data_IF_250191533519
#
_entry.id   IF_250191533519
#
_cell.length_a   1.000
_cell.length_b   1.000
_cell.length_c   1.000
_cell.angle_alpha   90.00
_cell.angle_beta   90.00
_cell.angle_gamma   90.00
#
_symmetry.space_group_name_H-M   'P 1'
#
loop_
_entity.id
_entity.type
_entity.pdbx_description
1 polymer ?
#
# COMPACT_ATOMS: atom_id res chain seq x y z
N UNK A 1 5.38 -6.30 -4.12
CA UNK A 1 5.02 -7.55 -4.48
C UNK A 1 6.01 -8.61 -4.14
N UNK A 2 5.77 -9.67 -3.12
CA UNK A 2 6.44 -11.03 -3.10
C UNK A 2 6.47 -11.98 -4.27
N UNK A 3 7.80 -12.10 -4.72
CA UNK A 3 8.41 -13.31 -6.11
C UNK A 3 9.34 -14.63 -4.88
N UNK A 4 8.85 -15.31 -5.77
CA UNK A 4 9.79 -16.96 -5.78
C UNK A 4 11.02 -16.61 -6.43
N UNK A 5 12.09 -17.24 -5.08
CA UNK A 5 13.69 -16.42 -5.19
C UNK A 5 14.45 -17.47 -6.42
N UNK A 6 14.65 -17.50 -7.63
CA UNK A 6 15.10 -17.78 -8.58
C UNK A 6 16.31 -17.35 -9.03
N UNK A 7 17.19 -17.59 -9.76
CA UNK A 7 18.49 -16.98 -11.00
C UNK A 7 18.19 -17.77 -11.71
N UNK A 8 18.14 -17.01 -13.00
CA UNK A 8 18.41 -17.66 -14.41
C UNK A 8 19.80 -17.10 -15.65
N UNK A 9 19.73 -17.87 -16.04
CA UNK A 9 21.08 -17.34 -16.78
C UNK A 9 19.88 -16.81 -18.23
N UNK A 10 20.19 -14.89 -18.12
CA UNK A 10 19.68 -15.08 -19.89
C UNK A 10 20.71 -15.02 -21.06
N UNK A 11 20.13 -15.89 -21.90
CA UNK A 11 21.75 -15.73 -23.25
C UNK A 11 21.42 -14.91 -23.97
N UNK A 12 20.47 -14.25 -24.12
CA UNK A 12 20.30 -12.61 -25.06
C UNK A 12 21.20 -11.82 -24.78
N UNK A 13 21.11 -11.39 -23.32
CA UNK A 13 22.09 -10.35 -22.77
C UNK A 13 23.78 -10.94 -21.87
N UNK A 14 23.70 -12.36 -21.90
CA UNK A 14 24.67 -13.35 -21.06
C UNK A 14 25.02 -13.00 -19.93
N UNK A 15 23.77 -12.65 -18.79
CA UNK A 15 24.07 -11.98 -17.59
C UNK A 15 23.05 -13.05 -16.83
N UNK A 16 23.23 -13.14 -15.74
CA UNK A 16 22.90 -13.90 -14.39
C UNK A 16 21.56 -13.02 -13.78
N UNK A 17 20.08 -13.36 -14.02
CA UNK A 17 19.30 -12.26 -13.31
C UNK A 17 18.48 -12.89 -12.43
N UNK A 18 17.67 -12.65 -11.31
CA UNK A 18 17.16 -12.73 -10.53
C UNK A 18 18.15 -12.33 -9.50
N UNK A 19 18.84 -11.41 -9.11
CA UNK A 19 19.84 -10.69 -7.75
C UNK A 19 18.93 -9.63 -7.78
N UNK A 20 19.13 -9.15 -6.45
CA UNK A 20 18.52 -7.99 -6.21
C UNK A 20 19.51 -6.40 -7.11
N UNK A 21 18.26 -5.97 -7.34
CA UNK A 21 18.79 -4.38 -8.42
C UNK A 21 17.73 -3.44 -7.98
N UNK A 22 18.53 -2.10 -7.44
CA UNK A 22 17.74 -1.08 -6.99
C UNK A 22 18.00 0.04 -7.87
N UNK A 23 18.75 -0.49 -9.07
CA UNK A 23 19.65 1.07 -9.36
C UNK A 23 20.51 1.28 -8.88
N UNK A 24 21.15 2.26 -9.14
CA UNK A 24 22.46 3.04 -8.37
C UNK A 24 22.16 2.84 -6.98
N UNK A 25 21.01 3.18 -5.96
CA UNK A 25 20.32 3.25 -4.69
C UNK A 25 20.75 1.44 -4.65
N UNK A 26 21.23 0.42 -4.79
CA UNK A 26 21.28 -1.17 -4.43
C UNK A 26 22.32 -0.71 -3.36
N UNK A 27 21.83 -1.27 -1.91
CA UNK A 27 22.49 -0.90 -0.85
C UNK A 27 23.25 -2.47 -0.86
N UNK A 28 24.14 -1.58 -0.33
CA UNK A 28 25.96 -2.77 -0.95
C UNK A 28 25.55 -4.05 0.01
N UNK A 29 25.24 -4.18 1.37
CA UNK A 29 24.71 -5.36 2.10
C UNK A 29 23.47 -6.28 1.00
N UNK A 30 23.24 -5.91 -0.02
CA UNK A 30 22.01 -6.75 -0.13
C UNK A 30 22.37 -6.59 -2.13
N UNK A 31 23.69 -6.45 -2.61
CA UNK A 31 24.39 -6.53 -3.76
C UNK A 31 24.32 -8.04 -3.97
N UNK A 32 24.06 -9.06 -5.14
CA UNK A 32 24.11 -10.45 -5.12
C UNK A 32 23.24 -11.26 -4.35
N UNK A 33 22.58 -10.54 -3.86
CA UNK A 33 21.40 -11.36 -2.89
C UNK A 33 20.35 -11.81 -3.89
N UNK A 34 19.94 -13.10 -4.15
CA UNK A 34 18.67 -13.19 -4.66
C UNK A 34 16.99 -12.69 -4.32
N UNK A 35 16.67 -11.65 -5.23
CA UNK A 35 15.58 -11.00 -4.50
C UNK A 35 14.82 -11.88 -4.73
N UNK A 36 13.58 -11.41 -3.69
CA UNK A 36 12.42 -11.86 -3.53
C UNK A 36 11.42 -10.69 -3.60
N UNK A 37 11.22 -9.38 -3.55
CA UNK A 37 9.82 -9.07 -4.15
C UNK A 37 10.25 -7.67 -4.90
N UNK A 38 9.41 -7.40 -5.64
CA UNK A 38 9.29 -6.45 -7.12
C UNK A 38 8.47 -5.10 -6.10
N UNK A 39 9.43 -4.09 -6.74
CA UNK A 39 8.87 -2.62 -6.60
C UNK A 39 8.69 -2.20 -7.73
N UNK A 40 7.09 -2.13 -8.20
CA UNK A 40 6.96 -1.51 -8.96
C UNK A 40 7.00 -0.17 -9.34
N UNK A 41 6.92 0.80 -10.16
CA UNK A 41 6.55 2.36 -10.17
C UNK A 41 5.68 2.18 -11.15
N UNK A 42 4.30 2.66 -10.55
CA UNK A 42 3.03 2.72 -11.83
C UNK A 42 2.97 4.88 -12.15
N UNK A 43 2.64 4.55 -13.63
CA UNK A 43 1.75 6.22 -13.41
C UNK A 43 0.50 5.73 -13.73
N UNK A 44 -0.52 6.42 -13.81
CA UNK A 44 -2.19 6.51 -13.36
C UNK A 44 -2.39 8.22 -13.91
N UNK A 45 -3.18 8.22 -14.89
CA UNK A 45 -3.50 9.97 -15.44
C UNK A 45 -4.66 10.14 -14.37
N UNK A 46 -4.96 11.43 -14.27
CA UNK A 46 -6.20 11.66 -13.68
C UNK A 46 -7.47 11.71 -14.66
N UNK A 47 -7.09 11.83 -16.32
CA UNK A 47 -7.57 12.52 -17.03
C UNK A 47 -7.37 10.94 -18.41
N UNK A 48 -7.93 9.98 -18.03
CA UNK A 48 -7.69 8.83 -19.00
C UNK A 48 -8.14 7.43 -18.55
N UNK A 49 -7.92 6.39 -19.44
CA UNK A 49 -8.19 5.27 -18.59
C UNK A 49 -6.67 4.23 -19.06
N UNK A 50 -5.62 4.55 -18.50
CA UNK A 50 -4.40 3.86 -18.55
C UNK A 50 -3.83 3.99 -17.51
N UNK A 51 -2.82 2.49 -17.69
CA UNK A 51 -1.82 2.41 -16.60
C UNK A 51 -0.11 2.07 -17.32
N UNK A 52 0.54 2.95 -16.81
CA UNK A 52 1.99 2.34 -17.61
C UNK A 52 2.96 2.13 -16.32
N UNK A 53 3.42 1.08 -16.52
CA UNK A 53 4.76 1.04 -15.47
C UNK A 53 6.47 2.08 -16.02
N UNK A 54 6.57 2.60 -15.07
CA UNK A 54 7.47 3.41 -15.27
C UNK A 54 8.72 2.97 -14.67
N UNK A 55 9.02 1.80 -14.17
CA UNK A 55 10.20 1.39 -13.15
C UNK A 55 9.87 0.27 -12.45
N UNK A 56 10.45 -1.11 -12.60
CA UNK A 56 10.46 -2.20 -12.07
C UNK A 56 11.81 -2.63 -11.64
N UNK A 57 11.66 -3.07 -9.98
CA UNK A 57 13.08 -2.99 -9.56
C UNK A 57 13.12 -4.37 -8.73
N UNK A 58 14.12 -5.31 -8.33
CA UNK A 58 14.30 -6.63 -8.10
C UNK A 58 15.11 -6.34 -6.08
N UNK A 59 14.37 -6.56 -5.20
CA UNK A 59 14.84 -6.33 -4.08
C UNK A 59 14.61 -7.53 -2.82
N UNK A 60 15.45 -7.43 -1.89
CA UNK A 60 15.26 -8.33 -0.74
C UNK A 60 14.57 -7.89 0.27
N UNK A 61 13.43 -8.72 0.35
CA UNK A 61 12.52 -7.27 1.39
C UNK A 61 11.72 -6.39 0.36
N UNK A 62 11.06 -5.29 1.58
CA UNK A 62 10.50 -4.26 0.96
C UNK A 62 11.70 -3.41 0.65
N UNK A 63 12.09 -2.78 0.18
CA UNK A 63 13.00 -1.32 -0.36
C UNK A 63 12.67 -0.32 0.73
N UNK A 64 13.37 -0.23 1.49
CA UNK A 64 14.40 0.99 2.72
C UNK A 64 13.47 2.10 2.13
N UNK A 65 12.68 2.92 3.09
CA UNK A 65 12.30 4.36 3.02
C UNK A 65 13.11 5.30 2.18
N UNK A 66 14.48 5.37 2.62
CA UNK A 66 15.44 6.01 1.75
C UNK A 66 15.31 5.81 0.40
N UNK A 67 16.02 4.22 0.03
CA UNK A 67 15.84 4.09 -0.94
C UNK A 67 15.17 4.37 -1.98
N UNK A 68 13.31 4.00 -1.53
CA UNK A 68 12.17 4.31 -1.79
C UNK A 68 12.14 5.64 -2.33
N UNK A 69 12.61 6.78 -1.41
CA UNK A 69 12.36 8.44 -1.66
C UNK A 69 13.46 8.53 -3.11
N UNK A 70 14.38 8.26 -3.01
CA UNK A 70 16.00 8.45 -4.26
C UNK A 70 14.82 7.87 -5.31
N UNK A 71 14.47 6.44 -5.27
CA UNK A 71 14.14 6.08 -6.53
C UNK A 71 12.65 6.75 -7.15
N UNK A 72 11.96 7.26 -5.94
CA UNK A 72 10.42 7.76 -6.19
C UNK A 72 10.73 9.37 -6.86
N UNK A 73 11.96 10.13 -6.49
CA UNK A 73 12.53 11.53 -6.75
C UNK A 73 12.94 11.39 -7.94
N UNK A 74 13.42 10.37 -8.58
CA UNK A 74 13.86 10.19 -9.98
C UNK A 74 13.33 9.67 -10.92
N UNK A 75 12.04 9.05 -10.37
CA UNK A 75 11.31 8.75 -11.38
C UNK A 75 9.80 9.71 -11.60
N UNK A 76 9.94 10.52 -10.76
CA UNK A 76 9.21 11.78 -10.70
C UNK A 76 9.59 12.74 -11.75
N UNK A 77 11.15 13.27 -11.54
CA UNK A 77 11.98 13.68 -12.49
C UNK A 77 11.30 13.70 -13.93
N UNK A 78 12.18 12.17 -13.81
CA UNK A 78 12.40 11.63 -15.22
C UNK A 78 9.93 11.98 -15.90
N UNK A 79 9.52 11.30 -15.17
CA UNK A 79 8.23 11.47 -16.03
C UNK A 79 7.91 12.80 -16.41
N UNK A 80 7.84 13.73 -15.60
CA UNK A 80 8.23 15.23 -15.97
C UNK A 80 8.54 15.89 -16.76
N UNK A 81 9.85 15.38 -17.15
CA UNK A 81 10.55 15.91 -18.26
C UNK A 81 10.20 14.68 -19.77
N UNK A 82 9.59 14.08 -19.28
CA UNK A 82 8.83 13.11 -20.18
C UNK A 82 7.20 13.69 -20.83
N UNK A 83 7.04 14.60 -20.13
CA UNK A 83 5.49 15.22 -19.91
C UNK A 83 4.79 14.74 -19.29
N UNK A 84 4.57 13.55 -18.96
CA UNK A 84 3.50 13.10 -17.65
C UNK A 84 3.84 14.02 -16.35
N UNK A 85 2.64 14.46 -16.61
CA UNK A 85 2.33 15.74 -15.23
C UNK A 85 2.04 14.64 -14.11
N UNK A 86 2.77 14.42 -12.48
CA UNK A 86 3.04 13.70 -12.00
C UNK A 86 2.19 14.80 -10.33
N UNK A 87 1.25 15.42 -9.80
CA UNK A 87 0.84 15.45 -8.90
C UNK A 87 0.37 15.15 -7.82
N UNK A 88 0.32 13.71 -7.60
CA UNK A 88 0.54 13.16 -6.53
C UNK A 88 1.18 11.61 -6.51
N UNK A 89 1.61 11.36 -5.29
CA UNK A 89 1.93 9.95 -5.00
C UNK A 89 1.14 9.25 -3.95
N UNK A 90 0.64 7.85 -4.91
CA UNK A 90 -0.43 6.68 -3.69
C UNK A 90 0.43 5.40 -3.52
N UNK A 91 0.43 5.25 -2.01
CA UNK A 91 0.63 3.87 -1.55
C UNK A 91 0.18 3.63 -0.48
N UNK A 92 0.28 2.21 -0.49
CA UNK A 92 0.02 1.86 1.19
C UNK A 92 0.14 2.84 2.56
N UNK A 93 -0.11 2.11 4.12
CA UNK A 93 0.19 2.63 5.27
C UNK A 93 1.25 1.80 5.25
N UNK A 94 2.16 1.21 4.58
CA UNK A 94 3.15 0.31 5.07
C UNK A 94 4.76 1.42 6.13
N UNK A 95 5.26 0.79 6.42
CA UNK A 95 6.31 1.89 7.34
C UNK A 95 7.57 2.28 6.78
N UNK A 96 7.95 1.29 5.78
CA UNK A 96 8.61 2.08 4.52
C UNK A 96 8.24 3.21 3.40
N UNK A 97 7.16 3.15 3.58
CA UNK A 97 6.34 3.56 2.78
C UNK A 97 6.09 5.34 3.70
N UNK A 98 5.91 5.16 5.19
CA UNK A 98 5.85 6.50 5.72
C UNK A 98 7.51 7.29 5.79
N UNK A 99 8.14 6.65 6.27
CA UNK A 99 9.75 6.88 6.24
C UNK A 99 9.99 7.51 4.89
N UNK A 100 9.45 7.32 3.86
CA UNK A 100 9.29 8.16 2.55
C UNK A 100 9.00 9.10 2.56
N UNK A 101 7.41 9.26 2.69
CA UNK A 101 7.05 10.37 2.94
C UNK A 101 7.46 11.50 4.37
N UNK A 102 8.00 11.26 5.59
CA UNK A 102 8.69 11.94 6.02
C UNK A 102 10.11 12.52 5.38
N UNK A 103 10.76 11.55 4.59
CA UNK A 103 11.64 12.19 3.95
C UNK A 103 11.03 12.93 2.93
N UNK A 104 10.62 12.89 1.98
CA UNK A 104 9.81 14.41 1.49
C UNK A 104 9.30 15.25 2.34
N UNK A 105 9.05 15.77 3.62
CA UNK A 105 8.55 16.37 4.46
C UNK A 105 6.73 16.52 4.78
N UNK A 106 6.57 15.44 4.33
CA UNK A 106 5.01 15.18 4.82
C UNK A 106 4.92 15.34 6.23
N UNK A 107 3.70 15.57 7.14
CA UNK A 107 3.42 16.11 8.25
C UNK A 107 2.02 15.77 8.54
N UNK A 108 1.46 15.50 9.52
CA UNK A 108 -0.06 15.49 9.83
C UNK A 108 -0.96 16.98 9.04
N UNK A 109 -0.06 18.29 9.69
CA UNK A 109 -0.43 19.53 9.15
C UNK A 109 -0.39 19.66 7.66
N UNK A 110 0.72 18.90 6.74
CA UNK A 110 1.16 18.98 5.86
C UNK A 110 1.26 18.08 5.07
N UNK A 111 0.08 17.93 4.31
CA UNK A 111 -0.23 16.60 3.20
C UNK A 111 -0.12 16.77 2.16
N UNK A 112 0.63 17.75 1.47
CA UNK A 112 1.59 18.26 0.27
C UNK A 112 2.57 19.29 0.50
N UNK A 113 3.41 19.11 -0.40
CA UNK A 113 4.54 19.61 -0.66
C UNK A 113 4.63 20.20 -1.64
N UNK A 114 5.62 21.70 -1.70
CA UNK A 114 6.24 21.97 -3.00
C UNK A 114 6.85 21.08 -4.53
N UNK A 115 6.12 20.93 -5.50
CA UNK A 115 6.52 20.33 -6.17
C UNK A 115 8.23 20.11 -6.83
N UNK A 116 8.94 19.16 -6.91
CA UNK A 116 9.92 19.20 -6.79
C UNK A 116 10.51 19.40 -8.27
N UNK A 117 9.93 19.78 -9.67
CA UNK A 117 10.10 20.11 -10.62
C UNK A 117 9.99 21.30 -10.96
N UNK A 118 8.66 21.54 -10.19
CA UNK A 118 7.53 22.83 -10.42
C UNK A 118 7.28 23.48 -9.24
N UNK A 119 8.33 24.77 -8.62
CA UNK A 119 7.34 24.84 -7.73
C UNK A 119 6.28 26.00 -8.02
N UNK A 120 5.64 26.24 -8.86
CA UNK A 120 4.18 26.66 -8.88
C UNK A 120 3.24 25.59 -8.88
N UNK A 121 3.75 24.32 -8.58
CA UNK A 121 2.43 23.00 -8.42
C UNK A 121 3.13 22.76 -6.87
N UNK A 122 1.91 21.64 -6.67
CA UNK A 122 2.33 20.75 -5.33
C UNK A 122 2.12 19.65 -5.81
N UNK A 123 3.04 18.74 -4.88
CA UNK A 123 2.76 16.74 -5.08
C UNK A 123 2.27 16.93 -3.45
N UNK A 124 0.78 15.83 -3.77
CA UNK A 124 -0.42 15.42 -2.87
C UNK A 124 0.19 13.88 -2.56
N UNK A 125 0.33 13.62 -1.28
CA UNK A 125 0.52 12.42 -1.42
C UNK A 125 -0.99 11.32 -0.31
N UNK A 126 -0.97 10.60 -1.16
CA UNK A 126 -2.29 9.67 -0.93
C UNK A 126 -2.13 8.51 -0.10
N UNK A 127 -3.13 8.09 0.51
CA UNK A 127 -2.85 6.59 1.23
C UNK A 127 -3.87 5.80 0.37
N UNK A 128 -3.77 4.16 0.10
CA UNK A 128 -5.12 3.41 -0.29
C UNK A 128 -5.33 3.08 0.68
N UNK A 129 -6.82 4.03 0.25
CA UNK A 129 -8.12 4.10 1.34
C UNK A 129 -8.34 2.92 1.20
N UNK A 130 -8.55 2.20 0.48
CA UNK A 130 -9.71 0.22 0.25
C UNK A 130 -8.46 -0.03 1.76
N UNK A 131 -7.04 -0.16 1.40
CA UNK A 131 -6.25 -0.51 2.91
C UNK A 131 -6.47 0.02 4.30
N UNK A 132 -6.89 1.59 4.41
CA UNK A 132 -7.38 2.33 5.32
C UNK A 132 -8.77 1.53 6.00
N UNK A 133 -9.72 1.28 5.67
CA UNK A 133 -10.62 0.82 5.79
C UNK A 133 -10.52 -1.28 6.81
N UNK A 134 -9.63 -1.63 5.49
CA UNK A 134 -9.16 -3.31 5.97
C UNK A 134 -8.40 -2.65 7.11
N UNK A 135 -7.43 -1.75 7.50
CA UNK A 135 -6.52 -1.58 9.12
C UNK A 135 -7.71 -1.47 9.82
N UNK A 136 -8.40 -0.37 9.92
CA UNK A 136 -9.91 -0.39 10.58
C UNK A 136 -10.75 -0.95 11.14
N UNK A 137 -11.05 -2.00 9.56
CA UNK A 137 -12.16 -3.61 10.41
C UNK A 137 -11.27 -4.43 11.12
N UNK A 138 -10.21 -4.71 10.43
CA UNK A 138 -8.90 -5.35 11.16
C UNK A 138 -8.73 -4.97 12.67
N UNK A 139 -8.03 -4.07 13.32
CA UNK A 139 -8.26 -3.53 14.20
C UNK A 139 -9.23 -3.80 14.94
N UNK A 140 -11.03 -3.48 15.03
CA UNK A 140 -12.17 -3.72 15.03
C UNK A 140 -12.14 -5.35 15.39
N UNK A 141 -11.60 -6.07 15.03
CA UNK A 141 -12.25 -7.65 14.83
C UNK A 141 -11.05 -8.33 15.49
N UNK A 142 -9.87 -7.77 16.39
CA UNK A 142 -9.05 -7.86 17.11
C UNK A 142 -9.46 -7.64 18.74
N UNK A 143 -10.76 -6.68 18.70
CA UNK A 143 -11.00 -6.27 20.03
C UNK A 143 -11.73 -6.91 20.86
N UNK A 144 -12.23 -7.40 22.09
CA UNK A 144 -13.27 -8.75 22.63
C UNK A 144 -14.39 -7.93 22.13
N UNK A 145 -15.52 -9.08 21.89
CA UNK A 145 -17.12 -9.17 21.54
C UNK A 145 -17.49 -7.97 22.17
N UNK A 146 -17.11 -7.39 23.30
CA UNK A 146 -18.14 -6.28 23.98
C UNK A 146 -17.27 -5.16 24.47
N UNK A 147 -16.27 -5.21 23.83
CA UNK A 147 -15.36 -4.09 24.07
C UNK A 147 -15.49 -2.80 23.36
N UNK A 148 -15.49 -1.74 24.31
CA UNK A 148 -15.76 -0.43 23.42
C UNK A 148 -14.48 0.37 23.73
N UNK A 149 -14.29 0.91 21.92
CA UNK A 149 -13.08 1.44 21.93
C UNK A 149 -13.43 3.00 21.75
N UNK A 150 -12.65 3.73 22.59
CA UNK A 150 -13.08 5.09 22.98
C UNK A 150 -12.30 6.12 21.70
N UNK A 151 -13.20 6.26 21.25
CA UNK A 151 -12.63 7.91 20.18
C UNK A 151 -13.37 9.43 20.66
N UNK A 152 -12.47 10.43 19.55
CA UNK A 152 -13.07 11.61 20.21
C UNK A 152 -14.59 12.13 20.28
N UNK A 153 -15.26 11.10 19.31
CA UNK A 153 -16.86 11.41 19.46
C UNK A 153 -17.55 10.40 20.50
N UNK A 154 -16.50 9.72 20.99
CA UNK A 154 -17.34 8.61 21.96
C UNK A 154 -16.97 6.80 22.31
N UNK A 155 -17.82 6.09 22.55
CA UNK A 155 -17.61 4.72 22.53
C UNK A 155 -18.34 4.12 21.41
N UNK A 156 -17.03 3.12 20.98
CA UNK A 156 -17.52 2.69 19.63
C UNK A 156 -17.82 1.10 19.89
N UNK A 157 -18.40 0.31 19.34
CA UNK A 157 -18.61 -1.03 19.56
C UNK A 157 -19.08 -1.82 18.77
N UNK A 158 -18.27 -3.18 18.69
CA UNK A 158 -19.36 -4.05 17.75
C UNK A 158 -20.24 -4.96 18.47
N UNK A 159 -21.06 -4.57 19.76
CA UNK A 159 -21.67 -5.21 20.22
C UNK A 159 -23.30 -5.47 19.58
N UNK A 160 -23.69 -4.17 19.10
CA UNK A 160 -24.92 -3.88 18.29
C UNK A 160 -24.75 -4.94 16.85
N UNK A 161 -23.53 -5.11 16.57
CA UNK A 161 -23.12 -6.19 15.19
C UNK A 161 -23.64 -7.07 15.72
N UNK A 162 -23.02 -7.89 16.58
CA UNK A 162 -23.52 -9.13 17.40
C UNK A 162 -24.55 -8.88 17.31
N UNK A 163 -25.54 -8.41 18.35
CA UNK A 163 -26.95 -8.54 18.52
C UNK A 163 -27.85 -8.55 17.05
N UNK A 164 -27.39 -8.17 16.25
CA UNK A 164 -28.05 -8.08 15.17
C UNK A 164 -28.30 -9.45 14.28
N UNK A 165 -26.66 -10.02 14.39
CA UNK A 165 -26.71 -11.65 14.12
C UNK A 165 -27.37 -12.33 14.93
N UNK A 166 -27.29 -12.10 16.55
CA UNK A 166 -28.19 -13.17 16.93
C UNK A 166 -29.90 -13.28 16.46
N UNK A 167 -30.19 -11.78 16.40
CA UNK A 167 -31.79 -11.68 16.17
C UNK A 167 -32.42 -12.04 15.04
N UNK A 168 -31.36 -11.95 13.71
CA UNK A 168 -31.48 -12.42 12.50
C UNK A 168 -31.83 -13.92 12.43
N UNK A 169 -31.15 -14.72 13.04
CA UNK A 169 -30.97 -16.26 13.39
C UNK A 169 -30.34 -17.15 11.69
N UNK A 170 -29.16 -16.65 11.76
CA UNK A 170 -28.90 -16.94 10.11
C UNK A 170 -29.41 -18.25 9.44
N UNK A 171 -29.31 -19.38 10.49
CA UNK A 171 -29.95 -20.60 10.13
C UNK A 171 -31.45 -21.14 10.52
N UNK A 172 -32.73 -19.69 10.79
CA UNK A 172 -33.61 -20.46 10.61
C UNK A 172 -34.76 -19.46 9.30
N UNK A 173 -33.94 -18.76 8.78
CA UNK A 173 -34.94 -17.67 7.84
C UNK A 173 -33.72 -17.19 6.53
N UNK A 174 -34.43 -17.52 5.55
CA UNK A 174 -34.08 -17.13 4.05
C UNK A 174 -34.03 -15.44 4.08
N UNK A 175 -35.01 -14.72 4.21
CA UNK A 175 -35.11 -13.71 4.19
C UNK A 175 -34.30 -12.55 5.05
N UNK A 176 -33.71 -11.81 5.20
CA UNK A 176 -32.55 -11.07 6.23
C UNK A 176 -32.97 -9.55 6.53
N UNK A 177 -33.04 -8.81 7.05
CA UNK A 177 -32.71 -7.32 6.23
C UNK A 177 -31.57 -6.93 6.69
N UNK A 178 -30.56 -7.36 6.83
CA UNK A 178 -29.18 -7.42 6.81
C UNK A 178 -27.85 -8.44 6.20
N UNK A 179 -28.82 -8.82 4.70
CA UNK A 179 -28.57 -10.29 4.16
C UNK A 179 -26.87 -9.81 3.51
N UNK A 180 -26.78 -9.12 3.64
CA UNK A 180 -25.33 -8.89 3.43
C UNK A 180 -23.91 -9.39 4.40
N UNK A 181 -24.71 -8.92 5.64
CA UNK A 181 -23.93 -9.10 6.94
C UNK A 181 -23.55 -10.78 7.33
N UNK A 182 -22.80 -11.34 7.58
CA UNK A 182 -22.51 -12.79 7.71
C UNK A 182 -21.50 -12.68 8.98
N UNK A 183 -21.25 -13.70 9.64
CA UNK A 183 -20.57 -13.58 10.97
C UNK A 183 -18.94 -13.26 10.46
N UNK A 184 -18.50 -13.99 9.10
CA UNK A 184 -17.17 -14.17 8.90
C UNK A 184 -16.73 -12.18 8.65
N UNK A 185 -17.78 -11.39 8.83
CA UNK A 185 -17.54 -9.99 8.27
C UNK A 185 -16.91 -10.04 9.55
N UNK A 186 -17.97 -10.10 10.98
CA UNK A 186 -17.02 -9.97 11.93
C UNK A 186 -15.84 -10.71 12.72
N UNK A 187 -15.93 -11.72 12.57
CA UNK A 187 -15.20 -13.07 13.27
C UNK A 187 -14.12 -13.41 11.84
N UNK A 188 -13.17 -12.18 11.69
CA UNK A 188 -12.01 -12.50 10.26
C UNK A 188 -11.05 -13.62 10.68
N UNK A 189 -11.06 -14.50 10.37
CA UNK A 189 -10.15 -15.82 9.94
C UNK A 189 -9.20 -15.59 9.55
N UNK A 190 -8.15 -16.03 9.77
CA UNK A 190 -7.12 -15.67 8.82
C UNK A 190 -6.84 -16.37 7.05
N UNK A 191 -8.06 -17.06 6.77
CA UNK A 191 -8.16 -17.54 5.32
C UNK A 191 -8.64 -16.46 4.83
N UNK A 192 -9.58 -15.29 5.56
CA UNK A 192 -11.07 -14.07 4.82
C UNK A 192 -9.79 -13.12 5.02
N UNK A 193 -8.87 -12.73 4.97
CA UNK A 193 -8.06 -11.73 4.75
C UNK A 193 -7.79 -11.53 3.49
N UNK A 194 -8.58 -11.09 2.42
CA UNK A 194 -8.19 -10.26 1.48
C UNK A 194 -7.48 -8.81 1.67
#
# INVERSE_FOLDING_TARGET
>A
MKLSKSVSFNRQNLQMEGFTDLGIYTPEHQKGQKGDHALVIMFQPFKGKWVQALGCFLSKGSANGTVLHHIMMEAIILAEKAGLKVDAIANDGASWNRTMWDLFGFTEDCVSIEHIVDPERRLWFFSDFPHLIKCLRNFFSKQEKHANVWTPDGHVSLKHWYALLAIENPKAYNLKVNYHLREEHIIIRNTTKK
#
